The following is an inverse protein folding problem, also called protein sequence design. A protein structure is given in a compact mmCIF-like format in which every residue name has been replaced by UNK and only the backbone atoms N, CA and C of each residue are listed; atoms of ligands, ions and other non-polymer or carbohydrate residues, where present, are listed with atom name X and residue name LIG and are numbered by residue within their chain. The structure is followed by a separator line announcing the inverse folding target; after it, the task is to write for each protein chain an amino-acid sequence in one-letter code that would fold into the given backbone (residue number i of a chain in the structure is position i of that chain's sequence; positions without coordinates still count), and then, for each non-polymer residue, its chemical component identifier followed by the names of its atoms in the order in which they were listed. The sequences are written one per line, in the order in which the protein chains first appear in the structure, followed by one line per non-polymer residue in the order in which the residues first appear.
data_IF_933232289951
#
_entry.id   IF_933232289951
#
_cell.length_a   1.000
_cell.length_b   1.000
_cell.length_c   1.000
_cell.angle_alpha   90.00
_cell.angle_beta   90.00
_cell.angle_gamma   90.00
#
_symmetry.space_group_name_H-M   'P 1'
#
loop_
_entity.id
_entity.type
_entity.pdbx_description
1 polymer ?
#
# COMPACT_ATOMS: atom_id res chain seq x y z
N UNK A 1 27.30 18.39 -1.33
CA UNK A 1 27.11 16.81 -0.46
C UNK A 1 26.33 17.07 0.34
N UNK A 2 25.32 18.02 0.60
CA UNK A 2 24.26 17.89 1.53
C UNK A 2 22.79 17.65 0.72
N UNK A 3 22.53 17.71 -0.40
CA UNK A 3 21.59 18.11 -0.86
C UNK A 3 20.91 16.56 -1.39
N UNK A 4 21.91 15.65 -1.93
CA UNK A 4 21.34 14.36 -2.16
C UNK A 4 21.31 13.42 -1.53
N UNK A 5 21.94 13.26 -0.03
CA UNK A 5 21.38 12.32 1.41
C UNK A 5 20.48 13.15 2.09
N UNK A 6 19.77 14.65 2.42
CA UNK A 6 18.56 14.95 2.39
C UNK A 6 17.43 14.29 1.72
N UNK A 7 17.80 14.33 -0.11
CA UNK A 7 16.42 13.87 -0.66
C UNK A 7 16.62 11.81 -0.60
N UNK A 8 17.63 11.12 0.03
CA UNK A 8 17.46 9.96 -0.03
C UNK A 8 16.81 9.68 0.87
N UNK A 9 16.84 10.61 2.01
CA UNK A 9 16.45 10.40 3.32
C UNK A 9 14.55 10.79 3.76
N UNK A 10 14.63 11.16 2.39
CA UNK A 10 13.34 11.67 2.90
C UNK A 10 12.75 10.83 2.09
N UNK A 11 13.07 10.36 0.74
CA UNK A 11 12.38 9.10 -0.09
C UNK A 11 12.28 8.09 0.69
N UNK A 12 13.12 7.81 1.95
CA UNK A 12 13.20 6.37 2.88
C UNK A 12 11.94 6.55 3.78
N UNK A 13 11.95 8.05 4.31
CA UNK A 13 11.03 8.49 4.95
C UNK A 13 9.34 8.17 4.36
N UNK A 14 9.59 8.24 3.69
CA UNK A 14 8.19 8.94 2.19
C UNK A 14 7.48 6.61 3.07
N UNK A 15 8.48 6.14 2.47
CA UNK A 15 8.09 4.71 1.98
C UNK A 15 7.74 4.17 3.49
N UNK A 16 8.39 4.41 4.34
CA UNK A 16 7.96 3.74 5.89
C UNK A 16 6.81 4.57 6.77
N UNK A 17 6.63 5.64 6.09
CA UNK A 17 5.08 6.23 6.04
C UNK A 17 3.95 5.45 5.36
N UNK A 18 3.95 5.12 3.98
CA UNK A 18 3.73 4.07 3.23
C UNK A 18 3.33 2.52 4.55
N UNK A 19 4.25 2.33 4.33
CA UNK A 19 4.44 0.97 5.10
C UNK A 19 3.48 1.01 6.49
N UNK A 20 3.48 2.47 7.45
CA UNK A 20 2.70 2.47 8.75
C UNK A 20 0.96 2.57 7.83
N UNK A 21 1.13 2.99 6.95
CA UNK A 21 -0.17 3.25 6.33
C UNK A 21 -1.28 1.74 6.10
N UNK A 22 -0.30 0.93 5.59
CA UNK A 22 -0.86 -0.65 5.17
C UNK A 22 -1.02 -1.50 6.06
N UNK A 23 -0.15 -1.01 7.23
CA UNK A 23 -0.07 -1.55 8.18
C UNK A 23 -1.11 -1.42 9.47
N UNK A 24 -1.47 0.14 9.58
CA UNK A 24 -3.26 0.68 10.23
C UNK A 24 -4.09 0.16 9.69
N UNK A 25 -4.17 -0.08 8.35
CA UNK A 25 -5.77 -0.55 7.10
C UNK A 25 -5.54 -1.85 7.29
N UNK A 26 -4.41 -2.82 7.66
CA UNK A 26 -4.42 -4.64 7.91
C UNK A 26 -5.04 -4.46 9.30
N UNK A 27 -4.40 -3.86 10.17
CA UNK A 27 -4.94 -4.10 11.19
C UNK A 27 -6.14 -3.48 11.62
N UNK A 28 -7.12 -2.39 11.10
CA UNK A 28 -8.20 -1.49 10.96
C UNK A 28 -9.39 -3.21 10.69
N UNK A 29 -8.95 -3.54 9.41
CA UNK A 29 -9.94 -4.41 8.90
C UNK A 29 -9.76 -6.30 9.24
N UNK A 30 -8.82 -6.34 9.98
CA UNK A 30 -8.49 -7.16 10.35
C UNK A 30 -10.13 -8.59 10.81
N UNK A 31 -10.93 -8.05 11.59
CA UNK A 31 -12.08 -8.17 11.92
C UNK A 31 -12.75 -8.65 10.40
N UNK A 32 -12.60 -7.54 9.35
CA UNK A 32 -13.63 -8.03 8.35
C UNK A 32 -12.93 -9.36 7.61
N UNK A 33 -11.80 -9.24 7.51
CA UNK A 33 -10.94 -10.82 7.14
C UNK A 33 -11.40 -11.92 8.15
N UNK A 34 -11.51 -11.94 9.33
CA UNK A 34 -12.01 -13.35 10.17
C UNK A 34 -13.58 -13.32 9.59
N UNK A 35 -14.73 -12.56 9.48
CA UNK A 35 -15.94 -13.21 8.84
C UNK A 35 -16.08 -13.64 8.09
N UNK A 36 -14.78 -13.35 6.72
CA UNK A 36 -14.96 -13.65 5.46
C UNK A 36 -14.50 -15.15 5.85
N UNK A 37 -13.31 -15.42 6.46
CA UNK A 37 -12.72 -16.91 6.56
C UNK A 37 -14.15 -17.55 7.68
N UNK A 38 -14.84 -17.50 8.62
CA UNK A 38 -16.04 -17.79 9.02
C UNK A 38 -17.09 -18.47 8.19
N UNK A 39 -17.54 -17.64 6.93
CA UNK A 39 -18.47 -17.99 6.11
C UNK A 39 -18.03 -18.74 5.03
N UNK A 40 -17.75 -20.67 5.24
CA UNK A 40 -17.28 -21.16 5.23
C UNK A 40 -17.57 -22.01 3.79
N UNK A 41 -18.78 -21.23 2.99
CA UNK A 41 -20.13 -22.10 2.53
C UNK A 41 -20.26 -21.24 0.88
N UNK A 42 -19.45 -19.67 0.93
CA UNK A 42 -19.82 -18.72 -0.54
C UNK A 42 -18.93 -18.45 -1.32
N UNK A 43 -17.66 -18.73 -1.02
CA UNK A 43 -16.43 -18.03 -1.87
C UNK A 43 -15.22 -18.73 -1.40
N UNK A 44 -15.18 -19.71 -2.26
CA UNK A 44 -13.53 -19.88 -2.32
C UNK A 44 -12.70 -18.89 -2.69
N UNK A 45 -13.22 -18.04 -3.88
CA UNK A 45 -12.41 -16.53 -4.78
C UNK A 45 -12.63 -15.91 -3.76
N UNK A 46 -13.23 -15.00 -2.83
CA UNK A 46 -13.55 -14.19 -1.47
C UNK A 46 -12.25 -14.30 -0.45
N UNK A 47 -11.86 -15.53 -0.11
CA UNK A 47 -11.27 -16.46 0.70
C UNK A 47 -9.86 -16.47 0.43
N UNK A 48 -9.80 -16.72 -1.03
CA UNK A 48 -7.79 -16.60 -1.49
C UNK A 48 -7.65 -15.55 -2.31
N UNK A 49 -8.78 -14.62 -2.15
CA UNK A 49 -8.30 -13.10 -2.84
C UNK A 49 -7.79 -12.70 -1.46
N UNK A 50 -8.32 -12.52 -0.24
CA UNK A 50 -8.26 -11.94 0.74
C UNK A 50 -6.63 -12.73 1.34
N UNK A 51 -6.71 -13.89 1.46
CA UNK A 51 -4.91 -14.73 1.98
C UNK A 51 -4.27 -14.16 1.14
N UNK A 52 -4.39 -14.12 -0.64
CA UNK A 52 -3.42 -13.30 -1.43
C UNK A 52 -3.37 -11.71 -0.66
N UNK A 53 -4.22 -11.00 -0.23
CA UNK A 53 -4.01 -9.70 0.23
C UNK A 53 -3.30 -9.52 1.57
N UNK A 54 -3.79 -10.41 2.64
CA UNK A 54 -3.01 -10.19 3.57
C UNK A 54 -1.78 -10.67 3.43
N UNK A 55 -1.05 -11.38 2.76
CA UNK A 55 0.19 -12.24 2.43
C UNK A 55 0.92 -11.04 1.80
N UNK A 56 0.13 -10.14 0.78
CA UNK A 56 0.47 -9.08 -0.41
C UNK A 56 0.84 -7.37 1.06
N UNK A 57 -0.39 -7.44 1.87
CA UNK A 57 0.45 -6.67 2.70
C UNK A 57 1.41 -6.36 3.96
N UNK A 58 1.54 -7.73 4.05
CA UNK A 58 2.71 -8.16 5.61
C UNK A 58 4.33 -8.24 4.46
N UNK A 59 4.24 -8.33 3.43
CA UNK A 59 5.05 -8.03 1.99
C UNK A 59 5.49 -6.95 2.14
N UNK A 60 4.28 -6.15 1.57
CA UNK A 60 4.52 -4.33 1.48
C UNK A 60 4.89 -4.05 2.56
N UNK A 61 4.45 -4.22 4.12
CA UNK A 61 5.03 -3.63 4.94
C UNK A 61 6.59 -3.95 4.80
N UNK A 62 6.76 -5.67 5.11
CA UNK A 62 8.15 -5.85 5.16
C UNK A 62 9.25 -4.96 4.44
N UNK A 63 8.96 -5.10 3.02
CA UNK A 63 9.43 -4.57 2.19
C UNK A 63 9.91 -2.46 1.92
N UNK A 64 9.07 -2.24 2.46
CA UNK A 64 8.62 -0.79 2.76
C UNK A 64 9.64 -0.38 3.75
N UNK A 65 9.27 -0.80 4.85
CA UNK A 65 10.22 -0.80 5.76
C UNK A 65 11.93 -0.92 5.63
N UNK A 66 11.92 -1.59 4.99
CA UNK A 66 13.41 -1.90 5.02
C UNK A 66 13.95 -1.25 3.55
N UNK A 67 13.46 -0.22 3.08
CA UNK A 67 12.98 0.37 1.91
C UNK A 67 13.67 0.01 0.46
N UNK A 68 13.13 -2.01 0.37
CA UNK A 68 13.56 -1.41 -0.53
C UNK A 68 12.40 -2.10 -1.81
N UNK A 69 12.85 -1.79 -2.89
CA UNK A 69 12.40 -1.65 -4.16
C UNK A 69 11.40 -3.08 -4.55
N UNK A 70 11.12 -4.14 -4.12
CA UNK A 70 11.05 -4.45 -4.21
C UNK A 70 9.52 -4.95 -3.14
N UNK A 71 9.48 -3.91 -2.34
CA UNK A 71 8.23 -4.13 -1.33
C UNK A 71 7.34 -3.16 -1.79
N UNK A 72 7.14 -2.61 -3.31
CA UNK A 72 6.74 -1.66 -4.13
C UNK A 72 5.71 -2.77 -5.11
N UNK A 73 5.87 -4.12 -5.43
CA UNK A 73 5.46 -5.22 -5.73
C UNK A 73 4.32 -5.71 -5.07
N UNK A 74 4.18 -5.99 -3.95
CA UNK A 74 2.90 -6.93 -3.33
C UNK A 74 1.84 -5.43 -3.27
N UNK A 75 3.05 -4.32 -2.61
CA UNK A 75 1.97 -3.20 -2.37
C UNK A 75 1.27 -2.49 -3.75
N UNK A 76 1.58 -2.57 -5.15
CA UNK A 76 0.96 -2.57 -6.48
C UNK A 76 -0.38 -3.60 -5.99
N UNK A 77 -0.14 -4.71 -5.86
CA UNK A 77 -1.34 -6.22 -6.29
C UNK A 77 -2.16 -5.29 -4.48
N UNK A 78 -1.80 -5.10 -3.34
CA UNK A 78 -2.95 -4.86 -2.32
C UNK A 78 -3.38 -3.89 -2.26
N UNK A 79 -3.25 -3.00 -2.97
CA UNK A 79 -4.20 -1.17 -3.12
C UNK A 79 -5.16 -1.66 -3.82
N UNK A 80 -5.08 -2.07 -4.60
CA UNK A 80 -6.26 -2.17 -6.19
C UNK A 80 -7.07 -3.34 -5.57
N UNK A 81 -6.59 -4.40 -4.72
CA UNK A 81 -7.35 -5.92 -4.65
C UNK A 81 -8.12 -5.54 -3.36
N UNK A 82 -7.44 -4.79 -2.47
CA UNK A 82 -8.28 -4.07 -1.35
C UNK A 82 -9.42 -3.23 -1.92
N UNK A 83 -8.80 -2.38 -2.50
CA UNK A 83 -10.05 -1.35 -3.04
C UNK A 83 -11.53 -1.84 -3.77
N UNK A 84 -10.93 -3.06 -5.11
CA UNK A 84 -12.24 -3.39 -5.60
C UNK A 84 -12.87 -4.98 -5.01
N UNK A 85 -12.17 -5.69 -4.49
CA UNK A 85 -12.99 -6.84 -3.54
C UNK A 85 -13.48 -6.39 -2.21
N UNK A 86 -12.72 -5.53 -1.47
CA UNK A 86 -13.08 -5.03 -0.03
C UNK A 86 -14.00 -4.03 0.30
N UNK A 87 -14.14 -2.80 -0.84
CA UNK A 87 -13.74 -1.69 -0.72
C UNK A 87 -13.19 -0.80 0.28
N UNK A 88 -12.34 -1.34 0.67
CA UNK A 88 -11.54 -0.68 1.93
C UNK A 88 -10.48 0.63 1.26
N UNK A 89 -10.34 1.32 2.24
CA UNK A 89 -9.59 2.75 2.29
C UNK A 89 -8.38 2.22 2.78
N UNK A 90 -7.08 2.52 2.21
CA UNK A 90 -5.99 2.39 3.03
C UNK A 90 -5.84 3.58 3.81
N UNK A 91 -6.67 4.89 3.99
CA UNK A 91 -6.62 5.56 5.05
C UNK A 91 -8.02 5.41 5.79
N UNK A 92 -7.89 5.06 6.63
CA UNK A 92 -9.57 4.41 7.20
C UNK A 92 -10.16 5.14 8.25
N UNK A 93 -9.69 6.14 8.26
CA UNK A 93 -10.66 7.25 8.49
C UNK A 93 -11.31 8.16 7.75
N UNK A 94 -10.64 8.26 6.76
CA UNK A 94 -11.21 9.69 5.56
C UNK A 94 -12.61 8.90 5.10
N UNK A 95 -12.76 7.99 4.24
CA UNK A 95 -13.89 7.66 4.24
C UNK A 95 -15.66 7.87 5.17
N UNK A 96 -15.21 8.02 6.10
CA UNK A 96 -16.35 7.61 7.72
C UNK A 96 -16.71 9.53 7.28
N UNK A 97 -15.76 10.47 6.88
CA UNK A 97 -15.82 11.17 7.26
C UNK A 97 -17.19 12.42 6.07
N UNK A 98 -17.15 11.28 5.08
CA UNK A 98 -17.99 11.62 3.94
C UNK A 98 -19.49 10.76 3.78
N UNK A 99 -20.45 11.58 2.91
CA UNK A 99 -21.89 11.04 3.04
C UNK A 99 -21.96 9.39 2.45
N UNK A 100 -22.55 8.66 2.68
CA UNK A 100 -22.74 7.20 2.73
C UNK A 100 -22.49 6.92 0.99
N UNK A 101 -23.16 8.25 -0.24
CA UNK A 101 -23.52 7.76 -1.28
C UNK A 101 -22.36 7.83 -2.38
N UNK A 102 -21.36 8.88 -0.91
CA UNK A 102 -20.29 9.20 -2.08
C UNK A 102 -18.99 7.98 -1.67
N UNK A 103 -19.39 7.24 -0.44
CA UNK A 103 -18.30 6.56 -0.09
C UNK A 103 -16.94 5.92 -0.77
N UNK A 104 -17.74 5.08 -1.59
CA UNK A 104 -17.18 4.20 -2.68
C UNK A 104 -16.35 4.97 -3.81
N UNK A 105 -16.88 5.84 -4.42
CA UNK A 105 -16.27 7.24 -4.83
C UNK A 105 -14.90 7.38 -4.57
N UNK A 106 -15.11 8.25 -2.86
CA UNK A 106 -13.97 8.45 -2.07
C UNK A 106 -12.94 7.46 -2.11
N UNK A 107 -13.36 6.00 -1.92
CA UNK A 107 -12.51 5.62 -1.88
C UNK A 107 -11.72 4.97 -2.71
N UNK A 108 -12.20 5.23 -4.17
CA UNK A 108 -11.53 4.62 -4.95
C UNK A 108 -10.39 5.77 -5.64
N UNK A 109 -10.63 6.90 -5.21
CA UNK A 109 -9.99 8.29 -5.12
C UNK A 109 -9.16 8.08 -4.16
N UNK A 110 -9.35 8.09 -3.20
CA UNK A 110 -8.04 8.04 -2.18
C UNK A 110 -7.13 6.77 -1.97
N UNK A 111 -7.58 5.73 -2.82
CA UNK A 111 -6.55 4.85 -3.05
C UNK A 111 -6.01 4.89 -4.24
N UNK A 112 -6.54 5.75 -5.29
CA UNK A 112 -5.75 5.91 -6.58
C UNK A 112 -4.83 6.77 -6.19
N UNK A 113 -4.99 8.04 -5.49
CA UNK A 113 -3.35 8.86 -4.87
C UNK A 113 -2.77 8.04 -4.40
N UNK A 114 -2.80 7.27 -3.63
CA UNK A 114 -1.93 6.37 -2.47
C UNK A 114 -1.42 5.91 -3.70
N UNK A 115 -1.65 4.87 -4.84
CA UNK A 115 -1.19 4.30 -5.92
C UNK A 115 -0.23 4.89 -6.63
N UNK A 116 -0.85 6.34 -6.80
CA UNK A 116 -0.25 7.13 -7.50
C UNK A 116 1.26 7.56 -6.91
N UNK A 117 1.46 8.00 -5.89
CA UNK A 117 2.04 8.43 -4.79
C UNK A 117 2.83 7.22 -4.26
N UNK A 118 2.74 6.01 -4.68
CA UNK A 118 3.44 4.71 -4.67
C UNK A 118 4.35 4.33 -5.77
N UNK A 119 3.64 4.77 -6.76
CA UNK A 119 4.35 4.31 -8.11
C UNK A 119 5.71 6.38 -8.51
N UNK A 120 5.29 7.20 -7.83
CA UNK A 120 5.95 8.18 -7.65
C UNK A 120 7.55 8.18 -6.87
N UNK A 121 7.28 7.26 -5.72
CA UNK A 121 8.44 6.75 -4.80
C UNK A 121 9.01 5.99 -5.62
N UNK A 122 8.41 4.80 -5.90
CA UNK A 122 9.57 4.08 -6.86
C UNK A 122 10.13 4.46 -8.06
N UNK A 123 10.12 5.19 -8.43
CA UNK A 123 10.46 6.15 -9.81
C UNK A 123 11.58 6.75 -9.42
N UNK A 124 11.26 7.78 -8.66
CA UNK A 124 12.41 8.23 -7.88
C UNK A 124 13.67 7.50 -6.71
N UNK A 125 13.11 6.71 -6.56
CA UNK A 125 13.82 5.41 -5.95
C UNK A 125 14.81 4.82 -6.80
N UNK A 126 14.24 4.39 -7.80
CA UNK A 126 15.35 3.95 -9.28
C UNK A 126 16.11 4.43 -9.68
N UNK A 127 15.41 6.11 -10.01
CA UNK A 127 16.61 7.33 -10.65
C UNK A 127 18.07 7.53 -9.51
N UNK A 128 17.88 7.75 -8.41
CA UNK A 128 18.65 7.63 -7.38
C UNK A 128 19.83 6.48 -7.39
N UNK A 129 19.18 4.82 -7.64
CA UNK A 129 20.23 4.50 -8.39
C UNK A 129 20.99 4.17 -9.12
N UNK A 130 20.19 4.42 -10.27
CA UNK A 130 20.93 4.37 -11.59
C UNK A 130 22.26 5.90 -11.25
N UNK A 131 21.85 6.66 -10.93
CA UNK A 131 22.69 8.20 -10.91
C UNK A 131 24.23 7.98 -9.90
N UNK A 132 24.23 7.00 -9.12
CA UNK A 132 24.89 6.63 -8.11
C UNK A 132 25.88 5.70 -8.95
N UNK A 133 25.48 4.76 -9.93
CA UNK A 133 26.10 3.85 -10.86
C UNK A 133 27.12 4.64 -11.42
N UNK A 134 26.69 5.30 -11.96
CA UNK A 134 26.93 6.48 -13.17
C UNK A 134 28.45 7.18 -12.58
N UNK A 135 28.22 7.48 -11.51
CA UNK A 135 29.38 8.21 -10.92
C UNK A 135 30.55 7.54 -10.35
N UNK A 136 30.10 6.17 -10.40
CA UNK A 136 31.68 4.95 -10.01
C UNK A 136 32.20 4.10 -11.11
N UNK A 137 31.65 5.08 -12.25
CA UNK A 137 32.60 4.19 -13.66
C UNK A 137 33.28 5.12 -14.37
#
# INVERSE_FOLDING_TARGET
MGLDDLKHKNITNAAKVLAVLVATCLLRYVDSFTVIFSYNQVGIVPSIIAILVLISGVCAIVGLFRSMMWGFIPLYFFIPATTMFFGISIIPFLPSLISPEFRSIAVLTLNSIVLLFAVFLLLRMMDSNTTLQTESS
#
